data_IF_174655787484
#
_entry.id   IF_174655787484
#
_cell.length_a   1.000
_cell.length_b   1.000
_cell.length_c   1.000
_cell.angle_alpha   90.00
_cell.angle_beta   90.00
_cell.angle_gamma   90.00
#
_symmetry.space_group_name_H-M   'P 1'
#
loop_
_entity.id
_entity.type
_entity.pdbx_description
1 polymer ?
#
# COMPACT_ATOMS: atom_id res chain seq x y z
N UNK A 1 -10.93 -4.90 10.78
CA UNK A 1 -10.83 -4.69 9.16
C UNK A 1 -9.23 -5.38 8.85
N UNK A 2 -8.77 -5.57 8.13
CA UNK A 2 -7.33 -5.37 7.25
C UNK A 2 -7.46 -4.18 6.15
N UNK A 3 -5.97 -3.31 6.56
CA UNK A 3 -5.91 -2.38 5.81
C UNK A 3 -3.78 -2.44 5.47
N UNK A 4 -4.05 -2.17 4.03
CA UNK A 4 -2.77 -2.30 2.89
C UNK A 4 -2.70 -1.23 2.72
N UNK A 5 -1.26 -0.58 3.22
CA UNK A 5 -0.99 0.57 2.41
C UNK A 5 0.53 0.24 1.85
N UNK A 6 0.49 1.10 0.34
CA UNK A 6 1.36 1.23 -0.46
C UNK A 6 2.11 2.31 -0.42
N UNK A 7 3.36 1.98 -0.15
CA UNK A 7 3.84 3.60 -0.07
C UNK A 7 4.34 3.74 1.24
N UNK A 8 4.59 2.91 2.05
CA UNK A 8 4.58 3.15 3.55
C UNK A 8 5.43 3.61 4.30
N UNK A 9 6.53 3.08 3.49
CA UNK A 9 8.16 3.60 4.27
C UNK A 9 8.60 5.46 3.84
N UNK A 10 7.17 6.55 2.60
CA UNK A 10 7.28 7.24 2.38
C UNK A 10 6.48 8.09 3.61
N UNK A 11 7.13 9.37 4.03
CA UNK A 11 6.77 10.31 4.95
C UNK A 11 5.05 9.95 4.81
N UNK A 12 4.16 10.52 4.09
CA UNK A 12 2.61 10.51 4.15
C UNK A 12 1.96 8.74 4.43
N UNK A 13 3.03 8.15 4.39
CA UNK A 13 2.65 6.41 4.66
C UNK A 13 3.23 6.58 6.19
N UNK A 14 4.51 6.89 6.60
CA UNK A 14 4.11 6.07 7.88
C UNK A 14 3.27 7.23 9.02
N UNK A 15 3.16 8.52 8.46
CA UNK A 15 2.47 9.25 9.12
C UNK A 15 0.52 8.99 9.19
N UNK A 16 0.33 8.33 8.62
CA UNK A 16 -0.98 7.90 8.24
C UNK A 16 -0.65 6.22 8.91
N UNK A 17 0.29 5.90 8.85
CA UNK A 17 0.65 4.33 9.65
C UNK A 17 0.30 4.88 11.29
N UNK A 18 1.06 5.69 11.67
CA UNK A 18 0.96 6.41 13.57
C UNK A 18 -0.26 6.11 13.63
N UNK A 19 -1.13 6.83 12.80
CA UNK A 19 -2.45 7.92 13.20
C UNK A 19 -3.44 6.81 13.07
N UNK A 20 -2.98 5.67 12.15
CA UNK A 20 -4.58 4.81 12.11
C UNK A 20 -3.85 3.46 13.39
N UNK A 21 -2.89 3.59 13.66
CA UNK A 21 -2.65 2.79 15.19
C UNK A 21 -2.78 3.43 16.60
N UNK A 22 -2.88 4.80 16.49
CA UNK A 22 -3.40 5.46 17.68
C UNK A 22 -4.47 5.37 17.54
N UNK A 23 -5.65 5.53 16.70
CA UNK A 23 -7.23 5.64 16.76
C UNK A 23 -7.54 4.17 16.91
N UNK A 24 -6.66 3.25 16.15
CA UNK A 24 -7.27 1.34 16.58
C UNK A 24 -7.95 1.36 15.46
N UNK A 25 -8.72 2.30 14.76
CA UNK A 25 -10.26 2.04 13.73
C UNK A 25 -10.06 3.14 12.95
N UNK A 26 -10.72 3.09 11.21
CA UNK A 26 -10.95 3.63 10.44
C UNK A 26 -12.65 3.92 10.61
N UNK A 27 -13.29 5.07 10.77
CA UNK A 27 -14.67 5.20 10.85
C UNK A 27 -14.60 4.38 12.00
N UNK A 28 -15.54 4.07 11.49
CA UNK A 28 -16.34 3.05 13.07
C UNK A 28 -15.74 1.44 12.78
N UNK A 29 -15.20 1.06 11.99
CA UNK A 29 -14.55 0.11 12.04
C UNK A 29 -13.21 -0.41 12.63
N UNK A 30 -12.60 -1.33 13.66
CA UNK A 30 -11.37 -1.76 14.40
C UNK A 30 -10.69 -2.18 13.51
N UNK A 31 -9.26 -1.91 13.42
CA UNK A 31 -8.42 -2.39 12.92
C UNK A 31 -7.63 -3.44 13.19
N UNK A 32 -7.78 -4.72 12.40
CA UNK A 32 -7.54 -5.95 12.92
C UNK A 32 -5.87 -6.18 12.50
N UNK A 33 -5.51 -6.11 11.66
CA UNK A 33 -4.18 -6.21 10.84
C UNK A 33 -3.74 -4.81 9.76
N UNK A 34 -2.39 -4.71 10.13
CA UNK A 34 -2.32 -3.70 8.68
C UNK A 34 -0.81 -4.43 7.90
N UNK A 35 -0.92 -4.35 6.16
CA UNK A 35 0.58 -4.77 5.97
C UNK A 35 0.84 -3.55 4.96
N UNK A 36 1.82 -3.27 4.98
CA UNK A 36 2.97 -2.19 4.98
C UNK A 36 3.79 -2.33 4.11
N UNK A 37 4.15 -1.69 2.96
CA UNK A 37 4.26 -1.97 1.72
C UNK A 37 5.84 -1.16 1.39
N UNK A 38 6.60 -1.53 0.33
CA UNK A 38 7.29 -0.24 -0.07
C UNK A 38 8.31 -0.48 -0.99
N UNK A 39 9.10 -0.06 -1.73
CA UNK A 39 10.25 -0.40 -1.81
C UNK A 39 11.91 -0.51 -1.51
N UNK A 40 11.51 -0.03 -0.31
CA UNK A 40 12.89 -0.04 0.88
C UNK A 40 11.80 -0.62 2.31
N UNK A 41 12.26 -1.36 3.11
CA UNK A 41 12.07 -1.88 4.34
C UNK A 41 11.22 -0.88 4.50
N UNK A 42 9.71 -0.89 4.90
CA UNK A 42 9.16 -0.06 6.25
C UNK A 42 9.05 -0.72 7.50
N UNK A 43 9.41 0.31 8.44
CA UNK A 43 9.60 0.12 9.45
C UNK A 43 8.51 -0.26 10.35
N UNK A 44 8.62 -1.59 10.84
CA UNK A 44 7.25 -2.21 11.62
C UNK A 44 7.39 -1.17 13.36
N UNK A 45 6.30 -0.98 13.56
CA UNK A 45 5.91 0.23 14.83
C UNK A 45 6.33 -0.62 15.77
N UNK A 46 7.15 -0.87 16.72
CA UNK A 46 6.74 -1.43 18.47
C UNK A 46 6.28 -1.29 18.94
N UNK A 47 5.64 -0.71 18.93
CA UNK A 47 4.20 -0.90 19.78
C UNK A 47 3.14 -0.84 19.33
N UNK A 48 2.56 -1.76 18.48
CA UNK A 48 1.11 -1.97 17.90
C UNK A 48 0.63 -3.39 18.62
N UNK A 49 -0.37 -2.95 18.83
CA UNK A 49 -1.58 -4.06 19.27
C UNK A 49 -1.88 -4.84 18.34
N UNK A 50 -1.77 -4.42 17.37
CA UNK A 50 -2.34 -5.67 15.94
C UNK A 50 -1.17 -5.78 15.29
N UNK A 51 -1.48 -7.36 14.69
CA UNK A 51 -0.31 -8.05 13.49
C UNK A 51 -0.25 -6.85 12.47
N UNK A 52 1.20 -6.42 12.34
CA UNK A 52 1.80 -5.60 11.17
C UNK A 52 2.58 -6.37 10.20
N UNK A 53 2.24 -6.60 9.14
CA UNK A 53 3.21 -7.49 7.70
C UNK A 53 4.15 -6.41 7.43
N UNK A 54 5.65 -6.49 7.15
CA UNK A 54 5.72 -6.00 6.16
C UNK A 54 6.58 -6.01 5.14
N UNK A 55 6.16 -5.36 4.10
CA UNK A 55 6.79 -6.48 2.58
C UNK A 55 7.11 -5.26 2.04
N UNK A 56 8.73 -5.59 1.64
CA UNK A 56 9.06 -5.12 0.40
C UNK A 56 9.60 -5.74 -0.71
N UNK A 57 8.48 -4.90 -1.47
CA UNK A 57 8.43 -5.15 -3.16
C UNK A 57 8.51 -3.87 -3.90
N UNK A 58 8.74 -4.28 -5.55
CA UNK A 58 8.62 -3.36 -6.39
C UNK A 58 7.34 -3.42 -6.76
N UNK A 59 5.90 -2.63 -6.60
CA UNK A 59 5.07 -2.77 -6.87
C UNK A 59 4.50 -3.12 -8.67
N UNK A 60 5.35 -2.30 -8.98
CA UNK A 60 5.26 -1.96 -10.80
C UNK A 60 5.62 -3.32 -11.34
N UNK A 61 6.41 -4.15 -10.52
CA UNK A 61 6.65 -5.42 -11.74
C UNK A 61 5.35 -6.55 -11.57
N UNK A 62 5.62 -6.57 -12.43
CA UNK A 62 4.35 -7.88 -13.16
C UNK A 62 4.33 -9.12 -12.12
N UNK A 63 3.02 -9.02 -11.68
CA UNK A 63 2.42 -10.04 -10.49
C UNK A 63 3.13 -9.79 -9.05
N UNK A 64 3.78 -8.66 -8.44
CA UNK A 64 4.36 -8.45 -7.40
C UNK A 64 2.79 -8.35 -6.67
N UNK A 65 1.89 -7.70 -6.90
CA UNK A 65 1.20 -6.96 -6.22
C UNK A 65 -0.17 -7.93 -5.47
N UNK A 66 -0.16 -9.36 -6.77
CA UNK A 66 -1.28 -9.94 -6.62
C UNK A 66 -1.02 -10.60 -4.92
N UNK A 67 -0.37 -10.88 -4.83
CA UNK A 67 0.14 -11.72 -3.27
C UNK A 67 -0.60 -10.57 -2.54
N UNK A 68 -0.03 -9.27 -2.14
CA UNK A 68 -1.07 -8.52 -1.67
C UNK A 68 -2.14 -8.15 -1.20
N UNK A 69 -3.07 -7.94 -3.03
CA UNK A 69 -4.44 -8.42 -3.37
C UNK A 69 -5.10 -9.56 -2.43
N UNK A 70 -4.36 -10.42 -2.43
CA UNK A 70 -4.73 -12.08 -2.03
C UNK A 70 -4.78 -12.05 -1.02
N UNK A 71 -4.54 -11.44 -0.07
CA UNK A 71 -4.76 -11.26 1.26
C UNK A 71 -5.64 -10.66 1.83
N UNK A 72 -6.79 -9.78 0.96
CA UNK A 72 -8.01 -9.71 0.89
C UNK A 72 -7.83 -8.31 1.79
N UNK A 73 -7.25 -7.28 1.56
CA UNK A 73 -7.27 -6.43 2.47
C UNK A 73 -8.53 -5.39 2.26
N UNK A 74 -9.28 -5.07 3.65
CA UNK A 74 -11.00 -4.27 3.20
C UNK A 74 -10.50 -3.34 2.85
N UNK A 75 -9.28 -2.46 3.43
CA UNK A 75 -9.50 -0.75 2.83
C UNK A 75 -7.83 -1.23 2.32
N UNK A 76 -7.32 -0.59 0.79
CA UNK A 76 -6.13 0.06 0.45
C UNK A 76 -5.88 1.22 -0.20
N UNK A 77 -4.98 2.14 0.57
CA UNK A 77 -4.30 3.26 0.49
C UNK A 77 -3.03 2.93 -0.25
N UNK A 78 -3.52 3.56 -1.56
CA UNK A 78 -2.36 3.67 -2.54
C UNK A 78 -1.59 5.10 -2.67
N UNK A 79 -0.38 4.84 -1.81
CA UNK A 79 0.45 6.43 -1.63
C UNK A 79 1.65 6.44 -2.64
N UNK A 80 1.89 4.80 -3.18
CA UNK A 80 3.23 4.67 -3.63
C UNK A 80 2.89 5.41 -5.18
N UNK A 81 3.97 6.41 -5.21
CA UNK A 81 3.99 7.23 -6.63
C UNK A 81 5.41 7.73 -7.10
N UNK A 82 5.68 8.08 -8.11
CA UNK A 82 7.02 9.54 -8.12
C UNK A 82 6.66 10.71 -8.33
N UNK A 83 7.28 11.31 -7.25
CA UNK A 83 6.82 13.39 -7.59
C UNK A 83 7.35 13.57 -8.88
N UNK A 84 6.88 14.86 -9.37
CA UNK A 84 6.97 15.15 -10.63
C UNK A 84 8.71 15.39 -10.75
N UNK A 85 9.79 15.85 -9.82
CA UNK A 85 10.72 16.44 -10.31
C UNK A 85 11.83 14.47 -10.36
N UNK A 86 11.09 14.04 -9.90
CA UNK A 86 11.62 12.31 -9.85
C UNK A 86 11.11 11.70 -11.60
N UNK A 87 10.00 12.13 -11.45
CA UNK A 87 9.47 11.58 -13.19
C UNK A 87 9.67 12.37 -13.97
N UNK A 88 10.03 13.79 -14.20
CA UNK A 88 10.90 14.60 -15.04
C UNK A 88 12.01 13.83 -15.33
N UNK A 89 13.08 13.82 -14.99
CA UNK A 89 14.35 13.17 -14.28
C UNK A 89 14.37 11.71 -15.20
N UNK A 90 13.47 10.87 -14.73
CA UNK A 90 13.27 9.51 -15.20
C UNK A 90 12.16 9.49 -15.79
N UNK A 91 11.60 9.24 -17.06
CA UNK A 91 10.13 9.85 -17.45
C UNK A 91 9.76 7.97 -17.49
N UNK A 92 10.17 6.97 -18.18
CA UNK A 92 10.15 5.46 -17.70
C UNK A 92 10.12 5.09 -16.23
N UNK A 93 10.48 5.75 -15.46
CA UNK A 93 10.67 4.87 -14.41
C UNK A 93 9.31 5.74 -13.58
N UNK A 94 8.97 7.48 -14.19
CA UNK A 94 7.88 7.76 -13.29
C UNK A 94 6.31 6.93 -14.29
N UNK A 95 6.65 6.84 -15.54
CA UNK A 95 5.18 6.35 -15.98
C UNK A 95 4.99 4.70 -15.67
N UNK A 96 6.24 3.71 -15.62
CA UNK A 96 6.11 2.84 -14.62
C UNK A 96 5.23 2.30 -13.44
N UNK A 97 5.54 4.04 -12.61
CA UNK A 97 5.54 3.32 -11.25
C UNK A 97 4.18 3.80 -11.26
N UNK A 98 3.94 5.20 -11.47
CA UNK A 98 2.44 5.96 -11.01
C UNK A 98 1.37 5.36 -12.51
N UNK A 99 1.76 4.53 -13.47
CA UNK A 99 0.53 4.43 -14.33
C UNK A 99 0.78 2.34 -14.46
N UNK A 100 1.64 1.97 -14.62
CA UNK A 100 1.56 0.83 -15.06
C UNK A 100 1.42 0.20 -13.42
N UNK A 101 2.24 0.46 -12.48
CA UNK A 101 1.73 -0.17 -11.32
C UNK A 101 0.47 -0.16 -10.50
N UNK A 102 -0.20 1.39 -10.71
CA UNK A 102 -1.70 1.20 -10.42
C UNK A 102 -2.82 0.83 -11.28
N UNK A 103 -1.98 0.58 -12.33
CA UNK A 103 -2.92 -0.77 -13.59
C UNK A 103 -3.12 -1.83 -13.18
N UNK A 104 -1.74 -2.84 -12.35
CA UNK A 104 -1.64 -3.94 -12.20
C UNK A 104 -2.36 -3.89 -10.80
N UNK A 105 -2.31 -2.98 -10.32
CA UNK A 105 -3.40 -3.05 -8.62
C UNK A 105 -4.72 -3.13 -8.96
N UNK A 106 -4.86 -2.55 -9.78
CA UNK A 106 -6.81 -1.99 -10.72
C UNK A 106 -7.23 -3.75 -10.83
N UNK A 107 -6.14 -4.01 -11.82
CA UNK A 107 -6.32 -5.31 -12.76
C UNK A 107 -6.27 -6.65 -11.73
N UNK A 108 -5.69 -6.25 -10.52
CA UNK A 108 -5.39 -7.19 -9.71
C UNK A 108 -6.83 -8.11 -8.70
N UNK A 109 -6.88 -6.01 -8.62
CA UNK A 109 -8.12 -6.41 -7.84
C UNK A 109 -9.58 -7.11 -8.76
N UNK A 110 -10.35 -6.37 -9.64
CA UNK A 110 -10.62 -6.96 -10.77
C UNK A 110 -11.14 -8.30 -10.82
N UNK A 111 -9.35 -8.93 -10.84
CA UNK A 111 -9.52 -10.46 -10.85
C UNK A 111 -10.23 -11.39 -9.75
N UNK A 112 -9.56 -10.52 -8.74
CA UNK A 112 -10.21 -11.06 -7.28
C UNK A 112 -11.89 -10.67 -6.91
N UNK A 113 -12.24 -9.61 -7.48
CA UNK A 113 -13.32 -9.40 -7.25
C UNK A 113 -13.32 -8.64 -5.36
N UNK A 114 -14.73 -8.65 -4.65
CA UNK A 114 -14.21 -8.31 -3.51
C UNK A 114 -15.08 -7.08 -3.05
N UNK A 115 -15.79 -6.81 -4.07
CA UNK A 115 -16.42 -5.12 -3.88
C UNK A 115 -15.83 -3.98 -3.77
N UNK A 116 -14.83 -3.94 -4.12
CA UNK A 116 -14.14 -2.48 -4.07
C UNK A 116 -14.44 -1.60 -4.43
N UNK A 117 -14.38 0.07 -4.03
CA UNK A 117 -14.72 1.20 -4.44
C UNK A 117 -13.85 2.01 -4.49
N UNK A 118 -13.72 2.56 -5.32
CA UNK A 118 -12.30 3.70 -5.73
C UNK A 118 -12.22 4.87 -4.82
#
# INVERSE_FOLDING_TARGET
MHILILGAAGMVGRKLTERLLRDGRLGQLAISKMTLQDVVAPAKPAHASIPIETVTCDFAMPGAVAPLVAGKPDTIFHLAAIVSGEAEADFEKGYRINLDGTRYLFDEIRRIGGGYKP
#
